data_IF_509303323898
#
_entry.id   IF_509303323898
#
_cell.length_a   1.000
_cell.length_b   1.000
_cell.length_c   1.000
_cell.angle_alpha   90.00
_cell.angle_beta   90.00
_cell.angle_gamma   90.00
#
_symmetry.space_group_name_H-M   'P 1'
#
loop_
_entity.id
_entity.type
_entity.pdbx_description
1 polymer ?
#
# COMPACT_ATOMS: atom_id res chain seq x y z
N UNK A 1 18.16 21.37 3.31
CA UNK A 1 17.25 20.60 4.25
C UNK A 1 17.83 21.37 5.52
N UNK A 2 18.71 19.92 5.95
CA UNK A 2 19.68 19.63 7.11
C UNK A 2 19.97 21.21 7.95
N UNK A 3 20.30 22.20 7.36
CA UNK A 3 20.39 23.47 8.14
C UNK A 3 19.22 24.43 8.94
N UNK A 4 17.87 24.25 8.50
CA UNK A 4 16.70 24.70 8.72
C UNK A 4 16.26 23.55 9.62
N UNK A 5 16.71 22.23 9.79
CA UNK A 5 15.89 21.65 10.39
C UNK A 5 16.67 22.06 11.82
N UNK A 6 18.14 21.21 12.18
CA UNK A 6 18.61 22.21 12.97
C UNK A 6 18.35 23.18 13.82
N UNK A 7 18.16 24.19 13.20
CA UNK A 7 18.12 25.59 13.60
C UNK A 7 16.30 25.52 14.43
N UNK A 8 15.51 24.93 13.92
CA UNK A 8 14.33 24.58 14.27
C UNK A 8 14.04 23.65 15.39
N UNK A 9 14.95 22.43 15.42
CA UNK A 9 15.18 21.80 16.69
C UNK A 9 15.77 22.94 17.68
N UNK A 10 16.80 23.52 17.85
CA UNK A 10 17.39 24.43 18.74
C UNK A 10 16.55 25.52 19.16
N UNK A 11 15.48 26.16 18.37
CA UNK A 11 14.32 26.61 18.67
C UNK A 11 13.66 25.97 19.66
N UNK A 12 12.71 24.98 19.18
CA UNK A 12 12.40 23.85 20.13
C UNK A 12 12.74 23.49 21.04
N UNK A 13 14.12 22.92 21.33
CA UNK A 13 14.96 22.73 22.59
C UNK A 13 14.96 23.84 23.79
N UNK A 14 15.15 24.87 23.25
CA UNK A 14 15.08 26.38 23.92
C UNK A 14 13.59 26.59 24.54
N UNK A 15 12.67 26.40 23.68
CA UNK A 15 11.09 26.18 24.46
C UNK A 15 10.59 25.52 25.21
N UNK A 16 11.56 24.14 25.35
CA UNK A 16 11.24 22.83 26.53
C UNK A 16 10.33 22.11 25.82
N UNK A 17 10.74 22.42 24.49
CA UNK A 17 9.47 21.00 24.05
C UNK A 17 10.04 19.85 23.65
N UNK A 18 9.33 18.45 23.98
CA UNK A 18 9.95 16.76 24.04
C UNK A 18 10.33 17.06 22.56
N UNK A 19 11.73 15.87 22.67
CA UNK A 19 11.88 15.60 21.05
C UNK A 19 10.85 15.12 20.56
N UNK A 20 9.78 13.97 20.73
CA UNK A 20 9.01 13.76 19.85
C UNK A 20 7.95 15.04 18.94
N UNK A 21 7.53 16.30 20.29
CA UNK A 21 7.14 17.16 19.16
C UNK A 21 7.44 18.10 18.08
N UNK A 22 9.14 18.32 18.26
CA UNK A 22 10.15 18.97 17.52
C UNK A 22 10.28 17.91 16.32
N UNK A 23 9.84 16.75 16.23
CA UNK A 23 9.61 15.80 14.88
C UNK A 23 8.30 15.88 14.50
N UNK A 24 7.29 15.82 15.18
CA UNK A 24 6.04 16.73 14.76
C UNK A 24 6.13 17.76 13.71
N UNK A 25 7.03 18.99 14.06
CA UNK A 25 7.25 20.34 13.47
C UNK A 25 8.23 20.17 12.55
N UNK A 26 8.61 18.83 12.35
CA UNK A 26 9.86 18.83 11.15
C UNK A 26 9.03 18.01 9.77
N UNK A 27 7.60 17.36 10.27
CA UNK A 27 6.66 16.81 8.96
C UNK A 27 7.00 15.33 9.20
N UNK A 28 7.71 14.82 10.42
CA UNK A 28 7.60 13.05 10.45
C UNK A 28 6.13 12.92 10.39
N UNK A 29 5.89 11.58 10.01
CA UNK A 29 4.89 10.83 10.29
C UNK A 29 3.74 10.81 11.72
N UNK A 30 2.71 10.58 12.02
CA UNK A 30 2.43 10.35 13.61
C UNK A 30 2.86 9.05 13.67
N UNK A 31 3.49 8.03 13.06
CA UNK A 31 3.85 6.82 13.68
C UNK A 31 5.26 7.06 14.04
N UNK A 32 5.97 7.25 13.83
CA UNK A 32 7.48 7.95 13.82
C UNK A 32 7.16 9.39 15.39
N UNK A 33 6.56 9.73 15.22
CA UNK A 33 5.96 11.04 16.32
C UNK A 33 6.24 9.70 17.70
N UNK A 34 4.85 9.16 17.57
CA UNK A 34 4.60 8.11 18.57
C UNK A 34 5.37 7.42 19.10
N UNK A 35 6.55 7.16 17.79
CA UNK A 35 7.05 5.77 18.84
C UNK A 35 8.16 6.34 19.28
N UNK A 36 8.75 7.96 19.54
CA UNK A 36 9.77 8.75 19.69
C UNK A 36 9.08 8.99 21.17
N UNK A 37 8.28 9.51 21.14
CA UNK A 37 7.21 10.08 22.55
C UNK A 37 6.81 8.74 23.15
N UNK A 38 6.80 7.61 23.13
CA UNK A 38 6.99 6.54 23.98
C UNK A 38 8.21 6.10 24.32
N UNK A 39 9.53 6.27 23.57
CA UNK A 39 10.84 5.86 23.73
C UNK A 39 10.95 7.08 25.03
N UNK A 40 10.95 8.07 24.53
CA UNK A 40 11.03 9.48 25.81
C UNK A 40 10.74 9.08 27.00
N UNK A 41 8.95 8.61 27.75
CA UNK A 41 8.69 8.38 28.35
C UNK A 41 9.31 7.15 29.07
N UNK A 42 9.80 6.65 28.39
CA UNK A 42 10.35 4.45 29.06
C UNK A 42 12.23 5.23 28.98
N UNK A 43 12.37 5.95 28.52
CA UNK A 43 13.67 6.42 28.56
C UNK A 43 14.72 5.88 27.85
N UNK A 44 14.35 4.77 26.39
CA UNK A 44 14.82 3.93 25.58
C UNK A 44 15.14 4.66 24.44
N UNK A 45 15.25 5.67 24.47
CA UNK A 45 15.77 6.87 22.99
C UNK A 45 16.72 6.11 21.91
N UNK A 46 17.53 5.53 22.56
CA UNK A 46 18.63 5.34 21.21
C UNK A 46 18.14 4.03 20.69
N UNK A 47 17.62 3.22 21.45
CA UNK A 47 16.81 1.25 20.90
C UNK A 47 15.74 1.65 19.81
N UNK A 48 15.12 2.68 20.20
CA UNK A 48 13.95 3.14 19.16
C UNK A 48 14.21 3.66 18.34
N UNK A 49 15.29 4.75 18.58
CA UNK A 49 15.72 5.72 17.31
C UNK A 49 16.56 4.55 15.89
N UNK A 50 17.22 3.42 16.81
CA UNK A 50 17.81 2.31 15.89
C UNK A 50 16.44 1.90 14.74
N UNK A 51 15.85 1.50 15.30
CA UNK A 51 14.58 0.85 15.14
C UNK A 51 13.46 1.63 14.16
N UNK A 52 13.50 2.72 14.47
CA UNK A 52 12.72 3.59 13.30
C UNK A 52 14.06 3.79 11.91
N UNK A 53 15.03 3.88 12.30
CA UNK A 53 16.17 4.28 11.37
C UNK A 53 15.90 3.10 10.52
N UNK A 54 15.65 2.03 10.73
CA UNK A 54 15.92 0.59 10.28
C UNK A 54 14.58 0.61 9.36
N UNK A 55 13.49 0.86 9.84
CA UNK A 55 12.15 0.64 9.13
C UNK A 55 12.00 2.55 8.30
N UNK A 56 12.64 3.11 8.23
CA UNK A 56 12.80 3.92 7.16
C UNK A 56 13.39 3.73 5.91
N UNK A 57 14.94 2.76 6.50
CA UNK A 57 15.85 2.21 5.61
C UNK A 57 14.87 1.71 4.20
N UNK A 58 14.08 0.58 5.07
CA UNK A 58 13.29 -0.26 4.51
C UNK A 58 12.32 0.14 3.52
N UNK A 59 11.62 1.40 3.94
CA UNK A 59 10.40 2.19 3.35
C UNK A 59 11.37 3.17 2.45
N UNK A 60 12.62 3.58 1.94
CA UNK A 60 13.25 3.97 1.38
C UNK A 60 13.67 2.52 -0.16
N UNK A 61 14.37 1.85 0.61
CA UNK A 61 14.24 0.50 -0.48
C UNK A 61 13.29 0.30 -1.34
N UNK A 62 11.97 0.32 -0.72
CA UNK A 62 10.42 -0.23 -1.08
C UNK A 62 10.12 1.09 -1.83
N UNK A 63 9.84 2.61 -1.37
CA UNK A 63 9.97 3.12 -2.59
C UNK A 63 10.77 3.55 -3.75
N UNK A 64 12.53 3.16 -3.84
CA UNK A 64 13.38 3.16 -4.47
C UNK A 64 12.70 2.29 -5.92
N UNK A 65 12.42 0.71 -5.31
CA UNK A 65 12.35 -0.04 -6.29
C UNK A 65 10.88 0.08 -6.88
N UNK A 66 9.67 0.60 -6.20
CA UNK A 66 8.59 1.10 -6.77
C UNK A 66 8.86 2.34 -7.95
N UNK A 67 9.54 3.42 -7.74
CA UNK A 67 9.63 3.81 -8.76
C UNK A 67 10.51 3.12 -9.63
N UNK A 68 11.43 2.95 -9.80
CA UNK A 68 12.22 1.91 -10.55
C UNK A 68 11.31 0.92 -11.81
N UNK A 69 10.55 0.39 -10.82
CA UNK A 69 9.89 -0.90 -11.95
C UNK A 69 8.71 -0.07 -12.38
N UNK A 70 8.00 1.17 -11.70
CA UNK A 70 6.59 1.84 -12.42
C UNK A 70 7.28 2.78 -13.71
N UNK A 71 8.62 3.09 -13.55
CA UNK A 71 8.92 4.10 -14.61
C UNK A 71 8.93 3.14 -16.13
N UNK A 72 9.49 2.19 -16.32
CA UNK A 72 9.30 1.74 -17.35
C UNK A 72 7.87 1.82 -18.24
N UNK A 73 6.98 0.68 -17.52
CA UNK A 73 5.40 0.96 -17.96
C UNK A 73 5.18 2.53 -18.05
N UNK A 74 5.11 3.60 -17.14
CA UNK A 74 5.02 4.32 -16.99
C UNK A 74 5.07 5.12 -19.12
N UNK A 75 6.42 5.09 -18.66
CA UNK A 75 7.19 5.88 -20.09
C UNK A 75 6.34 4.87 -21.66
N UNK A 76 6.46 3.74 -21.28
CA UNK A 76 5.94 3.04 -22.64
C UNK A 76 4.78 2.96 -23.01
N UNK A 77 3.50 3.40 -21.87
CA UNK A 77 2.32 3.56 -22.02
C UNK A 77 1.93 4.85 -22.03
N UNK A 78 2.80 5.66 -21.94
CA UNK A 78 2.74 7.43 -22.39
C UNK A 78 3.37 7.35 -23.80
N UNK A 79 4.42 6.59 -24.22
CA UNK A 79 4.80 6.57 -25.41
C UNK A 79 3.69 5.79 -26.02
N UNK A 80 2.60 4.85 -25.97
CA UNK A 80 1.92 4.26 -26.50
C UNK A 80 0.44 4.92 -27.14
N UNK A 81 0.44 5.84 -25.80
CA UNK A 81 -0.57 6.80 -25.94
C UNK A 81 -0.79 7.67 -27.38
N UNK A 82 0.56 8.59 -27.11
CA UNK A 82 1.01 9.43 -27.92
C UNK A 82 1.13 9.33 -29.45
N UNK A 83 1.62 7.89 -29.95
CA UNK A 83 1.38 6.87 -31.28
C UNK A 83 -0.64 6.53 -31.42
N UNK A 84 -1.20 6.21 -30.23
CA UNK A 84 -2.30 6.05 -30.65
C UNK A 84 -3.14 7.13 -31.10
N UNK A 85 -2.75 8.26 -30.22
CA UNK A 85 -3.86 9.97 -30.58
C UNK A 85 -2.86 10.17 -32.22
N UNK A 86 -1.78 10.01 -32.90
CA UNK A 86 -1.64 10.45 -33.69
C UNK A 86 -1.75 9.82 -35.04
N UNK A 87 -2.24 8.40 -34.68
CA UNK A 87 -3.07 7.47 -35.52
C UNK A 87 -3.95 7.80 -35.61
N UNK A 88 -4.95 8.14 -34.38
CA UNK A 88 -6.32 8.57 -34.23
C UNK A 88 -6.45 10.09 -35.68
N UNK A 89 -5.39 11.17 -34.97
CA UNK A 89 -6.21 12.59 -35.42
C UNK A 89 -5.37 12.61 -37.00
N UNK A 90 -4.44 11.56 -37.80
CA UNK A 90 -3.82 11.93 -38.66
C UNK A 90 -4.04 10.91 -39.93
N UNK A 91 -4.04 9.76 -39.61
CA UNK A 91 -3.76 8.43 -40.18
C UNK A 91 -5.76 7.88 -40.28
N UNK A 92 -6.26 7.71 -39.60
CA UNK A 92 -7.50 7.49 -39.42
C UNK A 92 -8.31 8.18 -40.25
N UNK A 93 -8.48 9.43 -40.89
CA UNK A 93 -9.46 10.18 -41.23
C UNK A 93 -9.11 9.86 -42.85
N UNK A 94 -8.14 9.62 -43.38
CA UNK A 94 -7.44 8.80 -44.15
C UNK A 94 -7.56 7.17 -44.96
N UNK A 95 -8.35 6.65 -43.77
CA UNK A 95 -8.63 5.12 -43.83
C UNK A 95 -10.13 4.84 -44.00
N UNK A 96 -10.64 3.85 -44.53
CA UNK A 96 -11.67 3.84 -44.69
C UNK A 96 -12.77 2.90 -43.35
N UNK A 97 -13.83 3.76 -43.41
CA UNK A 97 -14.26 4.26 -41.40
C UNK A 97 -14.83 2.76 -41.59
N UNK A 98 -15.40 1.67 -42.81
CA UNK A 98 -15.78 0.39 -43.12
C UNK A 98 -15.14 -0.47 -42.30
N UNK A 99 -13.87 -0.32 -42.34
CA UNK A 99 -13.00 -1.78 -41.75
C UNK A 99 -13.12 -1.67 -40.07
N UNK A 100 -13.38 -2.85 -39.47
CA UNK A 100 -13.58 -3.11 -37.97
C UNK A 100 -12.11 -2.62 -37.21
N UNK A 101 -11.11 -3.05 -37.88
CA UNK A 101 -9.64 -2.74 -37.24
C UNK A 101 -9.35 -1.20 -36.97
N UNK A 102 -10.03 -0.42 -37.94
CA UNK A 102 -10.17 0.90 -38.41
C UNK A 102 -11.27 1.83 -37.25
N UNK A 103 -12.04 0.92 -37.06
CA UNK A 103 -13.29 1.34 -35.61
C UNK A 103 -12.67 0.83 -34.22
N UNK A 104 -11.81 -0.50 -34.25
CA UNK A 104 -11.05 -0.95 -32.72
C UNK A 104 -10.10 0.67 -32.10
N UNK A 105 -9.52 0.90 -33.11
CA UNK A 105 -7.95 1.67 -33.05
C UNK A 105 -8.68 3.24 -32.62
N UNK A 106 -9.72 3.30 -33.24
CA UNK A 106 -10.30 4.37 -33.00
C UNK A 106 -10.91 5.13 -32.02
N UNK A 107 -11.42 3.96 -31.01
CA UNK A 107 -11.99 3.92 -29.79
C UNK A 107 -11.39 3.73 -28.92
N UNK A 108 -9.92 3.16 -29.15
CA UNK A 108 -8.75 2.41 -28.39
C UNK A 108 -8.08 3.42 -27.48
N UNK A 109 -7.76 4.65 -27.56
CA UNK A 109 -7.50 5.81 -26.70
C UNK A 109 -8.75 6.31 -25.65
N UNK A 110 -10.06 6.42 -26.27
CA UNK A 110 -10.91 6.58 -25.49
C UNK A 110 -11.64 6.04 -24.42
N UNK A 111 -11.39 4.14 -24.66
CA UNK A 111 -11.50 2.88 -24.24
C UNK A 111 -10.18 3.19 -22.65
N UNK A 112 -8.88 3.36 -23.25
CA UNK A 112 -7.57 3.54 -22.08
C UNK A 112 -7.74 4.71 -21.34
N UNK A 113 -8.79 5.81 -21.68
CA UNK A 113 -9.15 6.98 -21.10
C UNK A 113 -9.95 6.55 -20.35
N UNK A 114 -11.10 6.19 -20.66
CA UNK A 114 -12.20 5.74 -20.44
C UNK A 114 -11.56 4.53 -18.71
N UNK A 115 -10.77 3.74 -19.14
CA UNK A 115 -10.87 2.79 -17.86
C UNK A 115 -9.64 3.12 -17.09
N UNK A 116 -8.94 4.15 -16.99
CA UNK A 116 -8.01 5.50 -16.30
C UNK A 116 -8.93 6.16 -15.86
N UNK A 117 -9.73 7.02 -16.14
CA UNK A 117 -11.19 7.48 -15.59
C UNK A 117 -11.91 6.51 -14.70
N UNK A 118 -12.45 5.52 -14.97
CA UNK A 118 -13.19 4.20 -14.21
C UNK A 118 -12.36 3.98 -12.63
N UNK A 119 -10.80 3.56 -12.91
CA UNK A 119 -10.10 3.39 -12.21
C UNK A 119 -10.05 4.41 -11.45
N UNK A 120 -10.20 5.83 -11.20
CA UNK A 120 -9.97 7.25 -10.75
C UNK A 120 -11.35 7.40 -10.01
N UNK A 121 -12.38 6.94 -10.86
CA UNK A 121 -13.78 7.30 -9.90
C UNK A 121 -13.82 6.03 -9.12
N UNK A 122 -13.57 5.07 -9.26
CA UNK A 122 -13.32 3.73 -8.40
C UNK A 122 -12.38 4.38 -6.87
N UNK A 123 -11.17 4.95 -7.07
CA UNK A 123 -10.36 5.30 -6.24
C UNK A 123 -11.15 6.65 -5.70
N UNK A 124 -11.94 7.68 -6.14
CA UNK A 124 -12.61 8.77 -5.44
C UNK A 124 -13.81 7.67 -4.55
N UNK A 125 -14.58 6.95 -4.90
CA UNK A 125 -15.42 6.44 -4.39
C UNK A 125 -15.27 6.01 -3.36
N UNK A 126 -13.57 5.22 -3.35
CA UNK A 126 -13.29 4.13 -2.04
C UNK A 126 -12.87 4.82 -1.37
N UNK A 127 -12.17 6.36 -1.32
CA UNK A 127 -11.35 7.51 -0.28
C UNK A 127 -13.15 7.94 0.49
N UNK A 128 -14.10 8.63 -0.65
CA UNK A 128 -15.34 9.02 0.26
C UNK A 128 -16.26 7.80 0.93
N UNK A 129 -16.31 6.46 0.68
CA UNK A 129 -16.52 5.53 1.64
C UNK A 129 -15.45 5.50 2.57
N UNK A 130 -14.37 5.78 2.16
CA UNK A 130 -13.23 5.58 3.16
C UNK A 130 -13.51 6.35 4.55
N UNK A 131 -13.72 7.83 3.98
CA UNK A 131 -14.28 9.04 5.04
C UNK A 131 -15.42 8.73 5.81
N UNK A 132 -16.33 7.95 4.99
CA UNK A 132 -17.31 7.90 5.76
C UNK A 132 -17.90 6.51 6.62
N UNK A 133 -17.33 5.40 6.34
CA UNK A 133 -17.76 4.21 7.46
C UNK A 133 -16.72 4.16 8.20
N UNK A 134 -17.11 3.13 8.95
CA UNK A 134 -15.96 2.63 10.06
C UNK A 134 -14.76 2.13 9.18
N UNK A 135 -13.36 1.69 9.71
CA UNK A 135 -12.26 1.90 8.99
C UNK A 135 -12.40 -0.06 9.04
N UNK A 136 -12.59 -0.15 10.03
CA UNK A 136 -12.68 -1.55 10.59
C UNK A 136 -13.68 -2.06 9.44
N UNK A 137 -14.54 -2.11 9.10
CA UNK A 137 -15.35 -2.63 7.92
C UNK A 137 -14.82 -2.32 6.50
N UNK A 138 -14.16 -0.74 6.52
CA UNK A 138 -13.79 -0.84 4.40
C UNK A 138 -12.32 -2.21 4.66
N UNK A 139 -11.94 -2.08 5.82
CA UNK A 139 -10.34 -2.95 5.80
C UNK A 139 -11.18 -4.65 5.70
N UNK A 140 -12.48 -4.68 6.21
CA UNK A 140 -12.86 -5.92 6.04
C UNK A 140 -13.14 -6.36 4.81
N UNK A 141 -13.57 -5.60 3.90
CA UNK A 141 -13.94 -5.43 2.64
C UNK A 141 -12.71 -5.68 1.93
N UNK A 142 -12.24 -5.15 1.92
CA UNK A 142 -10.90 -4.72 1.21
C UNK A 142 -10.06 -5.96 1.29
N UNK A 143 -9.56 -7.03 2.54
CA UNK A 143 -9.37 -8.27 2.72
C UNK A 143 -10.07 -9.18 1.79
N UNK A 144 -11.30 -9.31 1.57
CA UNK A 144 -12.15 -10.33 0.87
C UNK A 144 -11.54 -10.03 -0.53
N UNK A 145 -11.13 -8.98 -0.96
CA UNK A 145 -10.80 -9.20 -2.86
C UNK A 145 -9.50 -10.38 -3.18
N UNK A 146 -9.66 -10.92 -3.88
CA UNK A 146 -9.29 -11.91 -4.60
C UNK A 146 -7.45 -11.55 -4.87
N UNK A 147 -7.46 -10.23 -4.97
CA UNK A 147 -5.90 -10.32 -5.31
C UNK A 147 -5.27 -8.78 -4.57
N UNK A 148 -5.85 -7.34 -3.62
CA UNK A 148 -5.64 -7.18 -2.66
C UNK A 148 -5.68 -7.30 -1.63
N UNK A 149 -6.94 -8.33 -1.18
CA UNK A 149 -7.15 -8.96 0.39
C UNK A 149 -5.97 -9.28 1.12
N UNK A 150 -5.01 -10.06 -0.15
CA UNK A 150 -3.88 -10.79 0.40
C UNK A 150 -2.93 -9.61 0.84
N UNK A 151 -2.53 -8.81 0.19
CA UNK A 151 -1.50 -7.63 0.43
C UNK A 151 -1.95 -6.68 1.64
N UNK A 152 -3.26 -6.69 1.78
CA UNK A 152 -3.96 -5.70 3.01
C UNK A 152 -3.85 -7.09 4.46
N UNK A 153 -4.32 -8.16 4.15
CA UNK A 153 -4.13 -8.81 5.39
C UNK A 153 -2.66 -9.24 6.06
N UNK A 154 -1.62 -9.12 4.99
CA UNK A 154 -0.04 -9.21 4.92
C UNK A 154 0.16 -8.49 5.66
N UNK A 155 0.08 -7.21 5.02
CA UNK A 155 0.47 -5.71 5.51
C UNK A 155 -0.14 -5.40 7.16
N UNK A 156 -1.44 -5.39 7.29
CA UNK A 156 -1.95 -5.09 8.97
C UNK A 156 -1.71 -6.11 9.86
N UNK A 157 -1.11 -7.71 9.34
CA UNK A 157 -0.96 -8.52 10.10
C UNK A 157 0.60 -8.33 10.83
N UNK A 158 1.20 -7.84 9.60
CA UNK A 158 2.87 -7.69 10.04
C UNK A 158 3.00 -6.58 10.83
N UNK A 159 2.13 -5.54 10.38
CA UNK A 159 2.00 -4.22 11.13
C UNK A 159 1.46 -4.40 13.03
N UNK A 160 0.31 -4.79 12.81
CA UNK A 160 0.00 -5.12 13.99
C UNK A 160 0.99 -6.15 15.33
N UNK A 161 1.26 -7.36 14.64
CA UNK A 161 2.58 -7.99 15.22
C UNK A 161 3.51 -7.36 15.54
N UNK A 162 4.59 -6.83 14.79
CA UNK A 162 5.33 -5.79 15.20
C UNK A 162 5.13 -4.45 16.39
N UNK A 163 3.82 -4.03 16.21
CA UNK A 163 3.29 -3.01 17.16
C UNK A 163 3.57 -3.94 18.28
N UNK A 164 2.66 -4.68 18.43
CA UNK A 164 2.29 -5.39 19.58
C UNK A 164 3.36 -6.47 20.32
N UNK A 165 4.07 -6.81 19.42
CA UNK A 165 5.44 -7.83 19.98
C UNK A 165 6.25 -6.83 20.47
N UNK A 166 6.35 -5.56 20.37
CA UNK A 166 7.47 -4.33 20.56
C UNK A 166 6.78 -4.06 22.09
N UNK A 167 5.49 -3.72 22.02
CA UNK A 167 4.95 -3.17 23.20
C UNK A 167 4.89 -4.27 24.70
N UNK A 168 4.69 -5.89 23.99
CA UNK A 168 4.49 -6.45 25.32
C UNK A 168 6.20 -7.32 25.42
N UNK A 169 7.18 -7.24 24.53
CA UNK A 169 8.55 -7.39 25.14
C UNK A 169 9.51 -6.45 26.16
N UNK A 170 8.38 -5.10 25.63
CA UNK A 170 8.37 -3.99 26.81
C UNK A 170 8.39 -4.26 27.97
N UNK A 171 7.39 -5.12 28.66
CA UNK A 171 6.57 -5.56 29.41
C UNK A 171 5.17 -5.05 30.03
N UNK A 172 4.47 -4.28 28.60
CA UNK A 172 3.21 -3.57 29.17
C UNK A 172 1.75 -4.54 28.62
N UNK A 173 1.47 -4.68 29.89
CA UNK A 173 0.11 -5.28 29.73
C UNK A 173 -0.92 -5.31 28.51
N UNK A 174 -1.56 -6.11 28.22
CA UNK A 174 -2.23 -5.59 26.96
C UNK A 174 -3.65 -5.16 27.01
N UNK A 175 -4.03 -4.72 28.11
CA UNK A 175 -4.94 -3.89 29.00
C UNK A 175 -4.33 -2.50 28.82
N UNK A 176 -3.34 -2.52 28.81
CA UNK A 176 -2.73 -0.59 28.68
C UNK A 176 -2.21 -0.63 27.25
N UNK A 177 -1.97 -1.73 26.44
CA UNK A 177 -1.76 -1.45 24.92
C UNK A 177 -2.82 -1.11 24.58
N UNK A 178 -3.99 -1.94 24.37
CA UNK A 178 -5.18 -1.46 23.80
C UNK A 178 -6.21 -0.26 24.65
N UNK A 179 -5.84 0.45 25.02
CA UNK A 179 -5.83 1.52 25.85
C UNK A 179 -5.67 3.14 25.20
N UNK A 180 -4.00 2.41 25.16
CA UNK A 180 -3.12 3.39 24.17
C UNK A 180 -3.46 3.79 22.55
N UNK A 181 -3.64 2.08 22.14
CA UNK A 181 -4.29 2.34 21.01
C UNK A 181 -5.35 3.13 20.57
N UNK A 182 -6.54 3.37 21.03
CA UNK A 182 -7.43 4.38 21.23
C UNK A 182 -6.93 5.80 21.18
N UNK A 183 -5.83 6.26 21.93
CA UNK A 183 -5.37 7.37 21.30
C UNK A 183 -4.27 7.72 20.43
N UNK A 184 -4.08 6.58 19.53
CA UNK A 184 -3.60 7.04 18.60
C UNK A 184 -4.19 7.33 17.17
N UNK A 185 -3.34 8.77 16.21
CA UNK A 185 -4.19 9.01 15.14
C UNK A 185 -4.63 8.33 14.31
N UNK A 186 -4.51 6.58 14.24
CA UNK A 186 -5.13 5.92 13.03
C UNK A 186 -6.72 5.21 13.60
N UNK A 187 -7.54 5.80 12.64
CA UNK A 187 -9.26 5.41 13.09
C UNK A 187 -9.25 4.09 12.98
N UNK A 188 -8.30 3.51 12.00
CA UNK A 188 -8.38 1.66 11.98
C UNK A 188 -7.84 1.18 13.77
N UNK A 189 -6.88 1.71 13.99
CA UNK A 189 -6.06 1.34 15.15
C UNK A 189 -7.00 1.67 16.54
N UNK A 190 -7.29 2.22 16.15
CA UNK A 190 -8.38 2.73 17.65
C UNK A 190 -9.66 2.28 17.56
N UNK A 191 -10.27 1.57 16.07
CA UNK A 191 -11.70 0.90 16.39
C UNK A 191 -11.36 -0.65 16.71
N UNK A 192 -9.87 -1.08 16.49
CA UNK A 192 -9.53 -2.50 16.76
C UNK A 192 -9.50 -2.13 18.34
N UNK A 193 -8.49 -1.09 18.97
CA UNK A 193 -8.31 -0.68 20.24
C UNK A 193 -9.57 -1.21 21.32
N UNK A 194 -10.63 -0.45 20.78
CA UNK A 194 -11.78 -0.40 21.43
C UNK A 194 -12.28 -1.36 21.78
N UNK A 195 -12.63 -2.63 20.46
CA UNK A 195 -13.22 -3.51 20.20
C UNK A 195 -12.11 -4.86 20.79
N UNK A 196 -11.13 -5.08 20.95
CA UNK A 196 -9.97 -5.51 22.20
C UNK A 196 -10.12 -5.19 23.46
N UNK A 197 -10.36 -4.01 23.92
CA UNK A 197 -10.50 -4.06 25.46
C UNK A 197 -11.70 -4.20 25.56
N UNK A 198 -12.33 -3.91 24.99
CA UNK A 198 -14.12 -4.63 25.46
C UNK A 198 -14.42 -6.25 25.21
N UNK A 199 -13.61 -6.76 24.58
CA UNK A 199 -13.29 -8.01 24.36
C UNK A 199 -12.23 -8.77 25.87
N UNK A 200 -11.36 -8.38 26.36
CA UNK A 200 -10.87 -8.56 27.67
C UNK A 200 -11.39 -7.91 28.71
N UNK A 201 -12.48 -7.02 28.75
CA UNK A 201 -13.55 -6.73 29.68
C UNK A 201 -14.27 -7.71 29.72
N UNK A 202 -15.17 -8.13 29.13
CA UNK A 202 -15.93 -9.40 28.71
C UNK A 202 -15.38 -10.88 29.29
N UNK A 203 -14.18 -11.48 29.59
CA UNK A 203 -13.41 -12.34 29.52
C UNK A 203 -13.44 -13.29 27.99
N UNK A 204 -13.42 -12.32 27.44
CA UNK A 204 -12.86 -13.49 25.98
C UNK A 204 -11.33 -13.26 25.93
N UNK A 205 -11.01 -14.77 25.19
CA UNK A 205 -9.63 -14.44 25.08
C UNK A 205 -8.96 -13.37 23.67
N UNK A 206 -7.51 -13.20 23.99
CA UNK A 206 -7.45 -11.97 23.01
C UNK A 206 -6.96 -12.94 21.70
N UNK A 207 -6.12 -14.11 21.36
CA UNK A 207 -6.25 -15.04 20.26
C UNK A 207 -7.62 -15.53 19.83
N UNK A 208 -8.33 -15.87 20.51
CA UNK A 208 -9.94 -16.28 19.81
C UNK A 208 -10.46 -14.92 18.92
N UNK A 209 -10.30 -13.83 19.39
CA UNK A 209 -10.58 -11.96 18.89
C UNK A 209 -10.26 -11.94 17.54
N UNK A 210 -8.57 -11.86 17.81
CA UNK A 210 -7.86 -11.86 16.40
C UNK A 210 -8.80 -12.59 15.35
N UNK A 211 -9.00 -14.11 15.38
CA UNK A 211 -9.13 -15.03 14.46
C UNK A 211 -10.40 -14.33 14.09
N UNK A 212 -11.22 -13.57 14.48
CA UNK A 212 -12.73 -13.32 13.69
C UNK A 212 -12.56 -12.15 12.38
N UNK A 213 -11.31 -11.30 12.71
CA UNK A 213 -10.74 -10.51 12.08
C UNK A 213 -10.95 -10.85 10.82
N UNK A 214 -11.28 -10.21 9.49
CA UNK A 214 -11.18 -10.89 8.37
C UNK A 214 -9.92 -10.41 7.54
N UNK A 215 -9.36 -9.16 7.94
CA UNK A 215 -7.97 -8.58 7.74
C UNK A 215 -6.85 -8.57 8.35
N UNK A 216 -7.20 -9.87 8.98
CA UNK A 216 -5.74 -10.54 9.51
C UNK A 216 -5.59 -12.07 9.35
N UNK A 217 -4.32 -12.40 8.88
CA UNK A 217 -4.46 -13.67 7.97
C UNK A 217 -4.76 -14.91 9.86
N UNK A 218 -5.20 -15.51 9.27
CA UNK A 218 -5.69 -16.72 10.52
C UNK A 218 -4.47 -16.99 11.17
N UNK A 219 -3.31 -17.09 10.79
CA UNK A 219 -2.10 -18.03 11.15
C UNK A 219 -1.60 -16.62 12.72
N UNK A 220 -1.87 -15.43 12.71
CA UNK A 220 -2.03 -14.44 14.03
C UNK A 220 -2.53 -14.88 15.04
N UNK A 221 -3.87 -15.18 14.99
CA UNK A 221 -4.59 -15.96 16.09
C UNK A 221 -3.85 -16.97 16.82
N UNK A 222 -3.18 -18.24 15.94
CA UNK A 222 -2.15 -19.23 16.37
C UNK A 222 -0.72 -18.90 16.65
N UNK A 223 -0.53 -18.13 16.67
CA UNK A 223 0.57 -17.65 17.04
C UNK A 223 0.48 -16.53 18.38
N UNK A 224 -0.35 -16.08 18.21
CA UNK A 224 -0.85 -15.74 20.01
C UNK A 224 -1.05 -16.37 20.77
N UNK A 225 -1.55 -17.47 20.46
CA UNK A 225 -2.29 -18.47 21.59
C UNK A 225 -1.02 -19.16 21.82
N UNK A 226 0.15 -19.68 20.60
CA UNK A 226 1.09 -20.22 20.86
C UNK A 226 2.09 -19.10 22.23
N UNK A 227 1.74 -18.03 21.54
CA UNK A 227 2.81 -17.65 22.54
C UNK A 227 2.18 -16.73 23.99
N UNK A 228 0.98 -17.02 24.19
CA UNK A 228 0.10 -16.74 25.40
C UNK A 228 0.66 -17.96 26.26
N UNK A 229 0.72 -19.44 25.86
CA UNK A 229 0.72 -20.67 26.28
C UNK A 229 2.31 -20.52 26.83
N UNK A 230 3.26 -20.08 25.77
CA UNK A 230 4.76 -20.27 26.27
C UNK A 230 4.92 -18.94 26.97
N UNK A 231 4.12 -18.13 27.41
CA UNK A 231 4.61 -17.01 28.28
C UNK A 231 6.07 -16.18 27.82
N UNK A 232 5.38 -16.15 26.33
CA UNK A 232 6.83 -15.85 25.10
C UNK A 232 6.32 -14.88 23.87
N UNK A 233 4.65 -13.89 24.17
CA UNK A 233 3.95 -13.02 23.30
C UNK A 233 4.78 -12.68 22.27
N UNK A 234 5.38 -11.49 23.36
CA UNK A 234 5.94 -10.39 22.70
C UNK A 234 7.29 -11.09 21.62
N UNK A 235 8.37 -12.34 21.90
CA UNK A 235 8.75 -12.48 21.14
C UNK A 235 8.50 -12.97 19.73
N UNK A 236 7.43 -13.85 19.89
CA UNK A 236 7.01 -14.69 19.32
C UNK A 236 6.16 -13.49 17.67
N UNK A 237 5.82 -12.66 18.62
CA UNK A 237 5.09 -11.57 18.05
C UNK A 237 5.96 -10.75 16.74
N UNK A 238 7.29 -10.29 17.35
CA UNK A 238 8.69 -10.15 16.97
C UNK A 238 8.80 -10.57 15.51
N UNK A 239 9.20 -12.17 15.94
CA UNK A 239 9.48 -12.91 14.62
C UNK A 239 8.46 -13.27 13.97
N UNK A 240 7.46 -13.05 14.36
CA UNK A 240 6.10 -13.50 13.19
C UNK A 240 5.78 -11.83 12.50
N UNK A 241 6.46 -11.17 12.98
CA UNK A 241 6.15 -10.05 12.29
C UNK A 241 7.11 -9.18 11.35
N UNK A 242 8.70 -9.77 11.07
CA UNK A 242 9.80 -10.17 10.81
C UNK A 242 9.52 -10.92 9.45
N UNK A 243 8.98 -11.97 9.64
CA UNK A 243 8.50 -13.24 8.40
C UNK A 243 7.38 -12.52 7.45
N UNK A 244 6.27 -11.73 8.17
CA UNK A 244 5.14 -11.52 7.36
C UNK A 244 5.55 -10.47 6.55
N UNK A 245 6.76 -9.32 6.84
CA UNK A 245 7.16 -8.29 6.36
C UNK A 245 7.88 -8.66 5.44
N UNK A 246 8.95 -9.69 5.21
CA UNK A 246 9.55 -10.01 4.27
C UNK A 246 8.90 -11.11 3.33
N UNK A 247 7.71 -11.80 3.90
CA UNK A 247 7.08 -12.38 2.62
C UNK A 247 5.86 -11.51 2.03
N UNK A 248 5.66 -9.71 2.42
CA UNK A 248 5.22 -8.87 1.99
C UNK A 248 5.91 -8.01 0.90
N UNK A 249 6.88 -8.04 1.49
CA UNK A 249 8.24 -7.69 -0.02
C UNK A 249 8.14 -8.30 -0.73
N UNK A 250 8.55 -9.60 -0.20
CA UNK A 250 8.88 -10.63 -1.48
C UNK A 250 7.71 -10.76 -2.56
N UNK A 251 6.69 -10.67 -2.35
CA UNK A 251 5.28 -10.69 -2.59
C UNK A 251 5.11 -9.66 -3.82
N UNK A 252 5.12 -8.33 -2.97
CA UNK A 252 5.34 -7.22 -4.07
C UNK A 252 6.53 -7.01 -4.99
N UNK A 253 7.54 -7.70 -4.57
CA UNK A 253 8.50 -7.47 -5.72
C UNK A 253 8.25 -8.77 -7.12
N UNK A 254 7.83 -9.88 -6.83
CA UNK A 254 6.86 -11.04 -7.19
C UNK A 254 5.91 -10.24 -8.32
N UNK A 255 5.12 -9.94 -7.58
CA UNK A 255 3.94 -9.16 -8.80
C UNK A 255 4.75 -7.93 -9.39
N UNK A 256 5.12 -7.32 -9.30
CA UNK A 256 5.89 -5.77 -9.80
C UNK A 256 6.90 -6.83 -11.05
N UNK A 257 7.33 -7.87 -10.73
CA UNK A 257 8.07 -8.43 -11.73
C UNK A 257 6.99 -9.39 -12.92
N UNK A 258 5.97 -9.38 -12.13
CA UNK A 258 4.84 -10.11 -13.46
C UNK A 258 4.16 -8.82 -14.31
N UNK A 259 4.14 -7.89 -13.86
CA UNK A 259 3.69 -6.51 -14.43
C UNK A 259 4.20 -6.29 -15.63
N UNK A 260 5.37 -5.85 -15.70
CA UNK A 260 6.67 -5.60 -16.43
C UNK A 260 6.15 -6.67 -18.22
N UNK A 261 6.56 -7.88 -17.67
CA UNK A 261 6.14 -8.51 -19.21
C UNK A 261 4.50 -8.62 -19.84
N UNK A 262 2.92 -8.23 -18.74
CA UNK A 262 1.76 -8.27 -19.32
C UNK A 262 2.13 -7.08 -19.90
N UNK A 263 2.63 -5.79 -19.46
CA UNK A 263 2.57 -4.52 -20.00
C UNK A 263 3.22 -4.64 -21.80
N UNK A 264 4.42 -5.23 -21.56
CA UNK A 264 5.12 -5.61 -22.94
C UNK A 264 4.06 -6.63 -23.72
N UNK A 265 3.58 -7.56 -23.61
CA UNK A 265 2.66 -8.03 -24.38
C UNK A 265 1.60 -7.40 -25.28
N UNK A 266 0.74 -6.66 -23.85
CA UNK A 266 -0.55 -5.39 -24.35
C UNK A 266 0.41 -4.84 -25.17
N UNK A 267 0.88 -4.10 -25.09
CA UNK A 267 1.83 -2.89 -26.01
C UNK A 267 2.29 -3.30 -27.37
N UNK A 268 2.74 -4.82 -27.59
CA UNK A 268 2.99 -5.68 -28.51
C UNK A 268 2.03 -6.12 -29.31
N UNK A 269 0.82 -6.66 -29.15
CA UNK A 269 -0.60 -6.87 -29.04
C UNK A 269 -1.47 -5.27 -29.78
N UNK A 270 -1.18 -4.47 -29.37
CA UNK A 270 -1.42 -3.06 -29.83
C UNK A 270 -0.77 -2.76 -30.95
N UNK A 271 0.42 -2.81 -31.38
CA UNK A 271 1.65 -2.46 -32.06
C UNK A 271 0.85 -3.71 -33.55
N UNK A 272 0.65 -4.97 -33.35
CA UNK A 272 0.60 -5.54 -34.68
C UNK A 272 -1.13 -5.46 -34.83
N UNK A 273 -2.23 -4.74 -33.91
CA UNK A 273 -3.39 -3.97 -34.74
C UNK A 273 -3.18 -2.79 -35.51
N UNK A 274 -2.12 -1.78 -34.72
CA UNK A 274 -1.94 -1.12 -35.73
C UNK A 274 -1.64 -1.21 -36.90
N UNK A 275 -0.64 -1.99 -37.58
CA UNK A 275 0.07 -2.79 -38.49
C UNK A 275 -1.21 -3.09 -39.25
N UNK A 276 -1.63 -4.23 -38.62
CA UNK A 276 -3.18 -4.64 -39.54
C UNK A 276 -3.95 -3.86 -40.00
N UNK A 277 -3.81 -2.80 -39.44
CA UNK A 277 -5.27 -1.45 -39.68
C UNK A 277 -4.93 -0.85 -40.80
N UNK A 278 -3.35 -0.17 -40.59
CA UNK A 278 -2.71 0.03 -41.99
C UNK A 278 -2.65 -0.48 -43.21
N UNK A 279 -2.12 -1.70 -42.88
CA UNK A 279 -1.65 -2.44 -43.91
C UNK A 279 -3.18 -2.98 -44.87
N UNK A 280 -4.32 -3.34 -44.20
CA UNK A 280 -5.58 -4.07 -44.23
C UNK A 280 -6.21 -2.94 -45.59
N UNK A 281 -5.98 -1.61 -45.42
CA UNK A 281 -6.61 -0.50 -46.57
C UNK A 281 -5.67 -0.65 -47.84
N UNK A 282 -4.29 -0.49 -47.11
CA UNK A 282 -3.22 -0.69 -48.49
C UNK A 282 -3.30 -1.96 -49.50
N UNK A 283 -3.61 -3.21 -49.08
CA UNK A 283 -3.91 -4.39 -49.77
C UNK A 283 -5.43 -4.49 -50.74
N UNK A 284 -6.07 -4.02 -49.85
CA UNK A 284 -7.75 -4.15 -50.72
C UNK A 284 -7.51 -2.96 -52.32
N UNK A 285 -6.92 -1.82 -51.73
CA UNK A 285 -6.70 -0.84 -52.57
C UNK A 285 -5.62 -1.59 -53.38
N UNK A 286 -5.01 -2.47 -53.48
CA UNK A 286 -3.93 -2.92 -54.48
C UNK A 286 -4.84 -4.27 -55.55
N UNK A 287 -5.81 -5.15 -54.58
CA UNK A 287 -6.39 -5.74 -55.29
C UNK A 287 -7.31 -5.17 -56.19
N UNK A 288 -7.88 -4.00 -56.06
CA UNK A 288 -8.77 -3.29 -56.83
C UNK A 288 -7.62 -2.85 -58.54
N UNK A 289 -7.11 -2.74 -58.37
CA UNK A 289 -6.02 -2.22 -59.62
C UNK A 289 -5.59 -3.93 -60.58
N UNK A 290 -6.08 -4.57 -60.48
CA UNK A 290 -5.81 -5.73 -61.54
C UNK A 290 -7.29 -6.12 -62.11
#
# INVERSE_FOLDING_TARGET
>A
MDKQCVIQMRAGLSQGKSFSEMMESLGFSSTIITQLSLAEVHGNLHLSLGKIEEYLDNLAKVKKKLIEVATYPLILLGFLLLIMLGLRNYLLPQLDSSNIATQIIGNLPQIFLGMVGLVSVLALLALTFYKRSSKMSVFSILARLPFIGIFVQTYLTAYYAREWGNMISQGMELTQIFQMMQEQGSQLFKEVGQDLAQTLKNGREFSQMIGTYPFFRKELSLIIEYGEVKSKLGSELEIYAEKTWEAFFTRVNRTMNLVQPLVFIFVALIIVLLYAAMLMPMYQNMEVNF
#
